data_IF_223029425270
#
_entry.id   IF_223029425270
#
_cell.length_a   1.000
_cell.length_b   1.000
_cell.length_c   1.000
_cell.angle_alpha   90.00
_cell.angle_beta   90.00
_cell.angle_gamma   90.00
#
_symmetry.space_group_name_H-M   'P 1'
#
loop_
_entity.id
_entity.type
_entity.pdbx_description
1 polymer ?
#
# COMPACT_ATOMS: atom_id res chain seq x y z
N UNK A 1 -46.65 68.97 17.68
CA UNK A 1 -45.48 69.09 16.75
C UNK A 1 -44.03 68.45 17.99
N UNK A 2 -44.17 68.48 18.83
CA UNK A 2 -42.64 68.24 19.38
C UNK A 2 -43.20 66.51 19.86
N UNK A 3 -44.14 65.81 19.84
CA UNK A 3 -44.33 64.34 19.88
C UNK A 3 -44.17 63.91 18.50
N UNK A 4 -44.16 64.92 17.31
CA UNK A 4 -43.78 64.26 15.86
C UNK A 4 -41.99 64.29 15.95
N UNK A 5 -41.27 65.22 16.02
CA UNK A 5 -40.17 65.38 16.10
C UNK A 5 -39.65 64.23 17.46
N UNK A 6 -39.77 63.91 18.50
CA UNK A 6 -39.55 62.80 19.57
C UNK A 6 -39.65 61.23 18.78
N UNK A 7 -40.62 61.10 18.20
CA UNK A 7 -40.88 60.04 17.17
C UNK A 7 -39.79 59.57 16.08
N UNK A 8 -39.68 61.02 15.68
CA UNK A 8 -38.17 60.64 14.65
C UNK A 8 -36.98 60.20 14.94
N UNK A 9 -36.59 60.82 16.49
CA UNK A 9 -35.44 61.00 16.82
C UNK A 9 -35.23 59.79 17.46
N UNK A 10 -36.92 59.16 18.26
CA UNK A 10 -36.96 57.57 18.72
C UNK A 10 -36.40 56.59 17.84
N UNK A 11 -36.80 56.51 16.52
CA UNK A 11 -36.63 55.92 15.10
C UNK A 11 -35.28 56.00 14.64
N UNK A 12 -34.29 57.42 14.83
CA UNK A 12 -33.01 57.93 14.72
C UNK A 12 -31.95 57.43 15.16
N UNK A 13 -32.59 57.26 16.62
CA UNK A 13 -31.64 56.24 17.66
C UNK A 13 -31.90 54.88 17.47
N UNK A 14 -32.96 54.53 17.13
CA UNK A 14 -33.37 52.50 16.94
C UNK A 14 -32.49 52.59 15.36
N UNK A 15 -32.62 53.83 14.45
CA UNK A 15 -31.77 53.01 13.28
C UNK A 15 -30.25 53.12 13.74
N UNK A 16 -29.60 54.11 14.46
CA UNK A 16 -28.39 53.93 14.68
C UNK A 16 -28.10 52.61 15.87
N UNK A 17 -28.81 52.09 16.47
CA UNK A 17 -28.33 51.20 17.45
C UNK A 17 -28.25 49.85 16.60
N UNK A 18 -29.40 49.63 15.49
CA UNK A 18 -29.34 48.52 14.48
C UNK A 18 -28.47 48.99 13.52
N UNK A 19 -27.53 49.73 12.61
CA UNK A 19 -26.53 50.04 11.76
C UNK A 19 -25.31 49.67 12.67
N UNK A 20 -25.19 50.31 14.58
CA UNK A 20 -24.29 49.28 14.91
C UNK A 20 -23.57 48.38 14.93
N UNK A 21 -25.43 47.31 15.41
CA UNK A 21 -24.80 46.12 15.77
C UNK A 21 -24.33 45.27 14.20
N UNK A 22 -25.49 45.89 13.01
CA UNK A 22 -24.69 45.27 11.74
C UNK A 22 -23.98 45.80 10.87
N UNK A 23 -22.51 46.75 11.75
CA UNK A 23 -21.40 47.07 10.96
C UNK A 23 -21.75 47.83 10.27
N UNK A 24 -22.63 48.41 9.76
CA UNK A 24 -23.51 49.63 8.44
C UNK A 24 -23.41 51.24 9.26
N UNK A 25 -22.97 51.61 7.80
CA UNK A 25 -23.04 53.26 8.10
C UNK A 25 -24.27 53.86 7.82
N UNK A 26 -24.38 54.18 9.60
CA UNK A 26 -25.56 55.21 9.92
C UNK A 26 -25.82 56.23 8.88
N UNK A 27 -24.65 57.29 8.61
CA UNK A 27 -24.91 58.28 7.98
C UNK A 27 -25.84 58.09 6.32
N UNK A 28 -24.81 56.44 5.78
CA UNK A 28 -25.90 56.67 4.52
C UNK A 28 -27.63 56.20 4.97
N UNK A 29 -27.17 55.13 5.41
CA UNK A 29 -28.60 54.43 6.02
C UNK A 29 -29.87 55.75 6.44
N UNK A 30 -29.57 56.81 7.41
CA UNK A 30 -30.07 57.73 7.39
C UNK A 30 -30.88 59.08 6.41
N UNK A 31 -29.02 59.19 5.60
CA UNK A 31 -29.44 60.15 4.65
C UNK A 31 -30.19 59.83 3.26
N UNK A 32 -29.90 58.36 3.18
CA UNK A 32 -31.06 57.90 1.96
C UNK A 32 -32.65 57.91 2.47
N UNK A 33 -33.05 58.06 3.63
CA UNK A 33 -34.22 57.99 4.38
C UNK A 33 -34.92 59.38 3.52
N UNK A 34 -33.61 60.28 4.37
CA UNK A 34 -33.89 61.96 4.19
C UNK A 34 -32.82 62.78 4.59
N UNK A 35 -32.08 63.53 3.80
CA UNK A 35 -30.84 64.43 4.04
C UNK A 35 -30.96 64.94 5.53
N UNK A 36 -31.76 65.71 5.81
CA UNK A 36 -31.74 66.65 7.02
C UNK A 36 -32.06 65.80 8.15
N UNK A 37 -32.07 64.33 7.90
CA UNK A 37 -31.67 63.97 9.42
C UNK A 37 -30.54 63.35 10.03
N UNK A 38 -29.34 63.75 8.97
CA UNK A 38 -27.58 63.77 9.42
C UNK A 38 -27.70 64.91 10.56
N UNK A 39 -26.95 64.13 11.72
CA UNK A 39 -26.56 65.33 12.77
C UNK A 39 -25.71 66.54 12.33
N UNK A 40 -25.59 66.53 11.03
CA UNK A 40 -24.86 67.90 10.67
C UNK A 40 -25.75 69.03 10.48
N UNK A 41 -26.78 68.50 10.68
CA UNK A 41 -28.63 69.12 10.53
C UNK A 41 -29.06 69.19 11.77
N UNK A 42 -29.04 70.62 12.50
CA UNK A 42 -29.40 70.88 13.64
C UNK A 42 -30.74 70.29 13.95
N UNK A 43 -31.52 70.09 14.80
CA UNK A 43 -32.48 69.34 15.92
C UNK A 43 -33.53 70.29 14.90
N UNK A 44 -33.86 71.88 14.58
CA UNK A 44 -34.72 72.41 14.45
C UNK A 44 -35.55 72.19 12.59
N UNK A 45 -33.90 71.41 12.25
CA UNK A 45 -34.69 71.15 10.51
C UNK A 45 -34.75 69.98 10.18
N UNK A 46 -34.54 68.87 11.45
CA UNK A 46 -34.88 67.58 10.84
C UNK A 46 -36.47 67.18 10.42
N UNK A 47 -36.28 66.46 9.09
CA UNK A 47 -38.32 66.27 9.26
C UNK A 47 -38.52 65.91 9.67
N UNK A 48 -40.03 66.24 9.98
CA UNK A 48 -41.00 65.77 10.72
C UNK A 48 -42.69 65.43 9.59
N UNK A 49 -42.34 64.91 8.70
CA UNK A 49 -43.08 64.65 7.53
C UNK A 49 -43.34 63.88 7.56
N UNK A 50 -44.80 63.21 7.52
CA UNK A 50 -45.54 61.61 7.29
C UNK A 50 -44.56 60.63 6.30
N UNK A 51 -43.82 61.33 5.25
CA UNK A 51 -43.36 60.60 4.47
C UNK A 51 -42.16 60.15 5.24
N UNK A 52 -41.47 61.31 5.49
CA UNK A 52 -40.08 60.57 6.32
C UNK A 52 -40.31 59.93 7.71
N UNK A 53 -41.33 60.21 7.99
CA UNK A 53 -41.44 59.14 9.17
C UNK A 53 -41.89 57.66 8.89
N UNK A 54 -42.70 57.54 7.31
CA UNK A 54 -43.08 56.00 6.81
C UNK A 54 -41.93 55.27 6.13
N UNK A 55 -40.82 56.46 5.79
CA UNK A 55 -39.54 55.71 5.64
C UNK A 55 -38.54 55.31 7.04
N UNK A 56 -38.39 55.84 7.51
CA UNK A 56 -38.04 55.49 9.03
C UNK A 56 -38.53 54.75 9.29
N UNK A 57 -39.79 54.34 9.60
CA UNK A 57 -40.56 53.04 9.98
C UNK A 57 -40.08 51.80 9.71
N UNK A 58 -40.46 52.15 7.63
CA UNK A 58 -39.50 50.82 7.05
C UNK A 58 -38.07 50.71 7.27
N UNK A 59 -37.34 51.51 7.43
CA UNK A 59 -35.92 51.26 7.22
C UNK A 59 -35.77 50.55 8.61
N UNK A 60 -36.33 50.88 9.65
CA UNK A 60 -36.17 49.76 10.72
C UNK A 60 -36.77 48.70 11.34
N UNK A 61 -37.56 48.54 10.18
CA UNK A 61 -37.99 46.99 10.43
C UNK A 61 -37.35 46.12 9.40
N UNK A 62 -36.79 46.47 8.28
CA UNK A 62 -36.27 46.33 7.50
C UNK A 62 -34.84 45.94 7.87
N UNK A 63 -34.01 46.73 8.78
CA UNK A 63 -32.54 46.69 9.54
C UNK A 63 -33.04 45.38 10.88
N UNK A 64 -34.22 45.32 11.63
CA UNK A 64 -34.61 44.23 12.46
C UNK A 64 -34.91 42.82 11.84
N UNK A 65 -35.06 42.65 10.52
CA UNK A 65 -35.25 41.35 10.08
C UNK A 65 -33.78 40.91 9.37
N UNK A 66 -32.76 42.08 8.93
CA UNK A 66 -31.58 41.96 8.59
C UNK A 66 -30.61 41.53 9.80
N UNK A 67 -31.07 42.05 10.80
CA UNK A 67 -30.25 41.58 11.82
C UNK A 67 -30.60 40.03 12.33
N UNK A 68 -32.45 39.80 12.36
CA UNK A 68 -32.75 38.02 12.77
C UNK A 68 -31.95 37.62 11.78
N UNK A 69 -32.09 37.61 10.13
CA UNK A 69 -31.25 36.77 9.47
C UNK A 69 -29.96 36.38 9.36
N UNK A 70 -29.39 37.43 9.65
CA UNK A 70 -28.02 37.39 10.20
C UNK A 70 -27.42 36.61 11.82
N UNK A 71 -28.65 36.95 12.21
CA UNK A 71 -28.33 36.26 13.87
C UNK A 71 -28.40 34.78 13.65
N UNK A 72 -28.95 34.29 12.68
CA UNK A 72 -30.10 32.84 12.58
C UNK A 72 -28.35 32.27 11.36
N UNK A 73 -27.99 32.94 10.54
CA UNK A 73 -27.00 31.98 9.55
C UNK A 73 -25.80 32.42 10.82
N UNK A 74 -25.88 33.03 11.62
CA UNK A 74 -24.36 32.95 12.46
C UNK A 74 -24.84 31.79 13.96
N UNK A 75 -25.73 31.80 14.13
CA UNK A 75 -26.14 30.83 15.13
C UNK A 75 -25.99 29.40 14.14
N UNK A 76 -26.29 28.79 12.73
CA UNK A 76 -26.03 28.00 12.28
C UNK A 76 -24.82 27.83 11.70
N UNK A 77 -23.95 29.07 11.53
CA UNK A 77 -22.58 28.64 11.33
C UNK A 77 -21.70 28.38 12.58
N UNK A 78 -22.25 29.28 13.95
CA UNK A 78 -21.56 28.38 14.90
C UNK A 78 -21.75 26.90 15.52
N UNK A 79 -23.18 26.49 15.30
CA UNK A 79 -23.20 24.87 15.32
C UNK A 79 -22.02 24.16 14.55
N UNK A 80 -22.06 24.79 13.13
CA UNK A 80 -20.79 24.05 12.25
C UNK A 80 -19.94 23.92 12.97
N UNK A 81 -19.24 24.94 12.65
CA UNK A 81 -17.84 25.08 13.86
C UNK A 81 -17.43 23.85 14.85
N UNK A 82 -19.04 24.06 15.40
CA UNK A 82 -18.62 23.13 16.93
C UNK A 82 -18.64 22.24 16.67
N UNK A 83 -19.39 21.64 15.79
CA UNK A 83 -19.07 19.99 15.46
C UNK A 83 -18.41 19.79 14.51
N UNK A 84 -17.68 20.33 13.82
CA UNK A 84 -16.12 20.58 12.65
C UNK A 84 -15.29 19.94 14.00
N UNK A 85 -14.72 21.30 14.68
CA UNK A 85 -14.07 21.27 15.16
C UNK A 85 -13.79 20.05 16.65
N UNK A 86 -15.14 19.39 17.01
CA UNK A 86 -15.05 18.22 17.71
C UNK A 86 -15.06 17.09 17.03
N UNK A 87 -14.97 17.35 15.55
CA UNK A 87 -14.95 16.00 14.58
C UNK A 87 -13.28 15.87 14.13
N UNK A 88 -12.83 17.00 14.26
CA UNK A 88 -11.15 17.06 13.84
C UNK A 88 -10.14 17.36 14.60
N UNK A 89 -10.62 17.20 16.16
CA UNK A 89 -9.77 17.30 17.63
C UNK A 89 -9.33 19.03 17.13
N UNK A 90 -10.02 19.80 16.68
CA UNK A 90 -9.11 21.25 16.41
C UNK A 90 -8.81 21.66 17.98
N UNK A 91 -7.66 22.25 18.16
CA UNK A 91 -6.98 22.92 19.63
C UNK A 91 -7.88 23.85 20.30
N UNK A 92 -7.92 24.15 21.28
CA UNK A 92 -8.85 25.36 21.89
C UNK A 92 -8.20 26.75 22.02
N UNK A 93 -6.80 27.05 21.34
CA UNK A 93 -6.50 27.61 20.91
C UNK A 93 -6.70 28.43 19.42
N UNK A 94 -7.05 27.10 18.86
CA UNK A 94 -7.91 27.55 16.71
C UNK A 94 -8.97 28.03 17.63
N UNK A 95 -9.39 27.22 18.52
CA UNK A 95 -11.19 27.51 18.55
C UNK A 95 -11.38 29.06 19.20
N UNK A 96 -10.43 29.16 20.00
CA UNK A 96 -10.38 30.92 20.54
C UNK A 96 -11.07 32.31 19.69
N UNK A 97 -10.12 32.01 18.20
CA UNK A 97 -10.45 32.49 17.25
C UNK A 97 -11.68 33.26 17.04
N UNK A 98 -12.23 32.35 17.48
CA UNK A 98 -14.10 32.18 17.04
C UNK A 98 -14.88 32.36 17.89
N UNK A 99 -13.85 33.11 19.33
CA UNK A 99 -15.44 33.05 20.45
C UNK A 99 -16.35 34.19 20.22
N UNK A 100 -16.23 35.20 19.59
CA UNK A 100 -17.10 36.13 18.80
C UNK A 100 -18.09 36.01 17.90
N UNK A 101 -18.01 34.60 17.44
CA UNK A 101 -18.79 33.90 16.66
C UNK A 101 -19.98 32.93 17.70
N UNK A 102 -19.02 32.19 18.14
CA UNK A 102 -19.48 31.12 19.23
C UNK A 102 -20.45 31.31 20.31
N UNK A 103 -19.99 32.45 20.97
CA UNK A 103 -20.94 33.59 22.35
C UNK A 103 -22.16 33.49 21.69
N UNK A 104 -22.52 33.78 20.75
CA UNK A 104 -24.13 34.24 19.50
C UNK A 104 -24.69 32.89 19.99
N UNK A 105 -24.46 31.69 19.98
CA UNK A 105 -25.14 30.74 19.58
C UNK A 105 -26.48 30.31 20.03
N UNK A 106 -26.73 31.15 21.43
CA UNK A 106 -28.21 31.00 22.40
C UNK A 106 -28.44 31.95 22.32
N UNK A 107 -28.20 33.46 22.10
CA UNK A 107 -28.50 35.02 21.79
C UNK A 107 -29.63 34.82 21.27
N UNK A 108 -30.69 35.72 22.01
CA UNK A 108 -31.83 36.24 21.51
C UNK A 108 -31.50 37.32 21.12
N UNK A 109 -32.50 37.80 19.53
CA UNK A 109 -32.32 39.02 18.77
C UNK A 109 -32.45 40.52 19.61
N UNK A 110 -32.77 40.18 20.90
CA UNK A 110 -32.48 41.71 21.56
C UNK A 110 -31.73 41.91 23.19
N UNK A 111 -30.77 40.37 23.27
CA UNK A 111 -29.45 40.17 24.02
C UNK A 111 -28.36 40.77 23.16
N UNK A 112 -28.09 40.67 21.22
CA UNK A 112 -27.47 41.38 20.91
C UNK A 112 -27.29 42.65 20.36
N UNK A 113 -26.47 42.89 21.19
CA UNK A 113 -26.77 44.68 21.76
C UNK A 113 -24.43 44.97 21.21
N UNK A 114 -24.38 44.03 21.34
CA UNK A 114 -22.23 45.21 20.95
C UNK A 114 -22.60 45.22 19.55
N UNK A 115 -21.52 46.39 19.15
CA UNK A 115 -21.52 47.34 17.60
C UNK A 115 -20.29 45.97 16.84
N UNK A 116 -20.69 45.65 16.00
CA UNK A 116 -20.09 44.86 14.88
C UNK A 116 -20.59 43.69 15.37
N UNK A 117 -21.17 42.77 16.42
CA UNK A 117 -21.77 41.17 16.18
C UNK A 117 -22.13 41.18 15.05
N UNK A 118 -23.19 41.38 14.04
CA UNK A 118 -23.78 40.52 13.26
C UNK A 118 -23.15 41.79 11.96
N UNK A 119 -21.90 42.04 12.00
CA UNK A 119 -21.41 42.70 10.60
C UNK A 119 -20.99 41.44 9.48
N UNK A 120 -20.73 41.95 8.45
CA UNK A 120 -20.61 40.76 7.12
C UNK A 120 -19.61 40.43 7.15
N UNK A 121 -18.73 40.82 7.87
CA UNK A 121 -17.16 39.97 8.09
C UNK A 121 -16.78 39.38 8.87
N UNK A 122 -17.57 39.69 9.64
CA UNK A 122 -17.83 38.99 10.78
C UNK A 122 -18.26 37.31 10.10
N UNK A 123 -19.50 37.65 9.94
CA UNK A 123 -20.16 36.40 8.91
C UNK A 123 -19.37 35.33 7.82
N UNK A 124 -19.04 35.99 7.14
CA UNK A 124 -17.85 35.77 5.95
C UNK A 124 -16.59 35.13 6.17
N UNK A 125 -16.36 35.79 7.12
CA UNK A 125 -14.88 34.96 7.90
C UNK A 125 -15.35 33.16 9.00
N UNK A 126 -16.49 33.71 9.47
CA UNK A 126 -17.45 32.31 10.12
C UNK A 126 -17.07 30.98 8.71
N UNK A 127 -18.26 31.72 7.36
CA UNK A 127 -18.58 30.64 6.24
C UNK A 127 -17.19 30.49 5.89
N UNK A 128 -16.18 31.09 5.73
CA UNK A 128 -14.72 30.77 5.44
C UNK A 128 -13.79 29.67 6.02
N UNK A 129 -13.84 29.65 7.27
CA UNK A 129 -13.43 29.07 8.27
C UNK A 129 -14.48 27.67 8.40
N UNK A 130 -15.72 27.62 8.34
CA UNK A 130 -16.51 26.25 7.69
C UNK A 130 -15.79 25.70 6.60
N UNK A 131 -15.96 26.44 5.54
CA UNK A 131 -15.26 25.82 4.62
C UNK A 131 -14.28 25.01 4.74
N UNK A 132 -13.08 25.99 5.03
CA UNK A 132 -11.62 25.60 5.36
C UNK A 132 -11.73 24.25 6.11
N UNK A 133 -12.46 23.97 7.43
CA UNK A 133 -12.62 23.03 7.86
C UNK A 133 -13.25 21.77 7.25
N UNK A 134 -14.31 21.96 6.49
CA UNK A 134 -15.17 20.85 5.27
C UNK A 134 -14.02 20.94 4.61
N UNK A 135 -12.94 21.25 3.61
CA UNK A 135 -12.09 21.26 2.96
C UNK A 135 -11.08 20.13 3.74
N UNK A 136 -10.76 20.51 4.83
CA UNK A 136 -9.66 19.50 5.76
C UNK A 136 -10.10 18.38 5.85
N UNK A 137 -11.34 17.91 6.35
CA UNK A 137 -11.99 17.22 6.86
C UNK A 137 -12.32 16.07 5.67
N UNK A 138 -12.62 16.47 4.88
CA UNK A 138 -12.06 15.99 2.99
C UNK A 138 -11.22 15.45 3.20
N UNK A 139 -9.91 16.35 3.24
CA UNK A 139 -8.69 15.98 2.76
C UNK A 139 -8.07 15.03 3.70
N UNK A 140 -8.41 14.95 5.08
CA UNK A 140 -8.10 14.11 5.90
C UNK A 140 -8.87 12.51 6.00
N UNK A 141 -9.89 12.65 5.41
CA UNK A 141 -10.95 11.34 5.15
C UNK A 141 -10.22 10.46 3.74
N UNK A 142 -9.83 11.43 2.38
CA UNK A 142 -8.83 11.09 1.69
C UNK A 142 -7.61 10.20 1.98
N UNK A 143 -6.52 10.77 3.11
CA UNK A 143 -5.79 10.14 3.29
C UNK A 143 -5.97 9.00 4.07
N UNK A 144 -6.85 9.00 5.27
CA UNK A 144 -6.93 7.74 5.62
C UNK A 144 -7.56 6.69 5.04
N UNK A 145 -8.54 6.95 4.09
CA UNK A 145 -9.38 6.31 3.23
C UNK A 145 -8.13 5.28 2.09
N UNK A 146 -7.33 6.17 1.75
CA UNK A 146 -6.16 5.28 0.94
C UNK A 146 -5.06 4.88 1.81
N UNK A 147 -4.69 5.15 3.15
CA UNK A 147 -4.45 4.68 3.50
C UNK A 147 -5.01 3.08 4.10
N UNK A 148 -6.37 3.38 4.22
CA UNK A 148 -7.18 1.72 4.31
C UNK A 148 -7.49 1.52 3.18
N UNK A 149 -7.22 1.48 2.12
CA UNK A 149 -7.14 1.36 0.63
C UNK A 149 -5.71 0.04 0.01
N UNK A 150 -4.75 0.90 0.89
CA UNK A 150 -3.35 0.29 0.44
C UNK A 150 -3.42 -0.93 1.48
N UNK A 151 -3.66 -0.96 3.10
CA UNK A 151 -3.73 -2.10 3.69
C UNK A 151 -4.57 -3.27 2.63
N UNK A 152 -5.99 -3.00 2.55
CA UNK A 152 -6.63 -3.72 1.93
C UNK A 152 -5.83 -4.59 0.43
N UNK A 153 -5.11 -3.48 -0.39
CA UNK A 153 -4.63 -4.12 -1.39
C UNK A 153 -3.07 -4.73 -1.30
N UNK A 154 -2.59 -4.14 -0.17
CA UNK A 154 -1.22 -5.36 0.47
C UNK A 154 -1.99 -6.50 1.14
N UNK A 155 -3.28 -6.74 1.88
CA UNK A 155 -3.76 -7.74 1.99
C UNK A 155 -4.08 -8.71 0.70
N UNK A 156 -4.59 -8.40 -0.41
CA UNK A 156 -5.24 -9.26 -1.37
C UNK A 156 -3.93 -9.47 -2.73
N UNK A 157 -2.76 -8.70 -2.35
CA UNK A 157 -1.29 -9.01 -3.14
C UNK A 157 -0.78 -10.15 -2.37
N UNK A 158 -0.49 -10.32 -1.10
CA UNK A 158 -0.17 -11.40 -0.63
C UNK A 158 -0.75 -12.76 -0.68
N UNK A 159 -2.39 -12.61 -0.02
CA UNK A 159 -3.31 -13.49 -1.25
C UNK A 159 -3.42 -13.87 -2.85
N UNK A 160 -2.66 -13.39 -3.43
CA UNK A 160 -2.48 -13.53 -4.67
C UNK A 160 -4.18 -13.23 -5.35
N UNK A 161 -4.72 -12.07 -5.26
CA UNK A 161 -5.88 -12.25 -5.34
C UNK A 161 -5.90 -10.96 -7.03
N UNK A 162 -5.85 -10.53 -7.43
CA UNK A 162 -6.00 -9.52 -8.40
C UNK A 162 -7.09 -8.86 -8.25
N UNK A 163 -7.04 -7.58 -8.22
CA UNK A 163 -8.12 -6.18 -7.87
C UNK A 163 -7.84 -4.85 -8.79
N UNK A 164 -8.38 -4.45 -9.13
CA UNK A 164 -8.77 -2.93 -9.63
C UNK A 164 -8.62 -2.01 -8.73
N UNK A 165 -6.97 -1.71 -8.37
CA UNK A 165 -6.95 -0.69 -7.29
C UNK A 165 -7.06 0.51 -8.17
N UNK A 166 -6.86 1.31 -8.93
CA UNK A 166 -7.56 2.77 -9.85
C UNK A 166 -9.05 2.88 -9.72
N UNK A 167 -10.03 1.82 -10.31
CA UNK A 167 -11.36 1.50 -10.16
C UNK A 167 -11.88 2.39 -8.81
N UNK A 168 -10.87 1.11 -7.74
CA UNK A 168 -11.29 1.42 -6.76
C UNK A 168 -11.11 2.58 -5.55
N UNK A 169 -10.43 3.41 -6.25
CA UNK A 169 -8.99 4.39 -5.86
C UNK A 169 -10.11 5.73 -6.36
N UNK A 170 -10.88 5.30 -6.98
CA UNK A 170 -11.45 6.57 -8.18
C UNK A 170 -12.83 6.55 -7.71
N UNK A 171 -13.47 5.47 -6.73
CA UNK A 171 -14.48 5.77 -6.52
C UNK A 171 -14.69 5.96 -5.15
N UNK A 172 -13.54 5.58 -4.45
CA UNK A 172 -13.55 6.79 -3.21
C UNK A 172 -13.43 7.75 -2.92
N UNK A 173 -12.26 8.00 -4.17
CA UNK A 173 -12.40 10.11 -4.31
C UNK A 173 -13.57 10.67 -4.84
N UNK A 174 -14.75 9.84 -5.47
CA UNK A 174 -15.51 10.07 -6.02
C UNK A 174 -16.70 9.96 -4.76
N UNK A 175 -16.88 9.25 -4.15
CA UNK A 175 -17.76 9.36 -3.16
C UNK A 175 -17.27 10.10 -2.16
N UNK A 176 -16.40 10.69 -1.91
CA UNK A 176 -15.86 11.63 -1.08
C UNK A 176 -15.84 13.10 -1.74
N UNK A 177 -15.63 13.37 -2.97
CA UNK A 177 -15.71 14.03 -3.38
C UNK A 177 -17.18 15.03 -4.07
N UNK A 178 -18.16 13.73 -3.61
CA UNK A 178 -19.66 14.06 -3.60
C UNK A 178 -20.61 14.83 -2.13
N UNK A 179 -19.69 14.60 -1.31
CA UNK A 179 -20.02 15.09 -0.04
C UNK A 179 -21.43 14.39 0.88
N UNK A 180 -21.73 13.60 0.03
CA UNK A 180 -22.63 12.51 0.52
C UNK A 180 -22.61 11.65 1.66
N UNK A 181 -21.37 11.32 2.31
CA UNK A 181 -20.86 10.46 3.24
C UNK A 181 -20.24 10.74 4.37
N UNK A 182 -20.53 10.27 5.55
CA UNK A 182 -19.81 10.45 6.43
C UNK A 182 -18.41 10.54 6.99
N UNK A 183 -17.67 10.52 7.32
CA UNK A 183 -16.47 9.79 6.97
C UNK A 183 -16.79 9.01 8.07
N UNK A 184 -17.49 8.79 9.21
CA UNK A 184 -17.58 7.59 10.15
C UNK A 184 -18.16 6.53 9.69
N UNK A 185 -18.65 6.42 8.54
CA UNK A 185 -19.65 5.18 8.21
C UNK A 185 -18.40 4.83 7.21
N UNK A 186 -18.00 5.54 6.24
CA UNK A 186 -17.17 5.40 5.18
C UNK A 186 -15.58 4.34 5.66
N UNK A 187 -15.49 4.89 6.62
CA UNK A 187 -13.77 4.48 7.18
C UNK A 187 -13.90 3.14 8.09
N UNK A 188 -15.55 3.11 8.46
CA UNK A 188 -15.86 2.04 9.28
C UNK A 188 -16.18 0.48 7.92
N UNK A 189 -16.68 0.91 7.04
CA UNK A 189 -17.53 0.42 5.70
C UNK A 189 -15.66 -0.94 5.03
N UNK A 190 -14.78 0.40 5.46
CA UNK A 190 -13.74 -0.12 4.54
C UNK A 190 -12.71 -0.54 6.23
N UNK A 191 -12.74 -0.90 7.21
CA UNK A 191 -12.35 -1.63 7.99
C UNK A 191 -13.28 -3.46 8.14
N UNK A 192 -14.25 -3.14 8.03
CA UNK A 192 -15.61 -4.64 7.44
C UNK A 192 -14.79 -5.25 6.24
N UNK A 193 -14.37 -4.52 5.27
CA UNK A 193 -13.64 -4.71 3.97
C UNK A 193 -12.02 -5.58 4.37
N UNK A 194 -11.33 -4.60 5.14
CA UNK A 194 -10.00 -5.20 5.99
C UNK A 194 -10.40 -6.49 6.60
N UNK A 195 -11.28 -6.32 7.07
CA UNK A 195 -11.19 -7.91 7.98
C UNK A 195 -11.33 -8.59 6.98
N UNK A 196 -12.69 -9.01 6.20
CA UNK A 196 -12.72 -10.01 5.02
C UNK A 196 -11.54 -10.25 4.01
N UNK A 197 -10.93 -8.98 3.62
CA UNK A 197 -9.75 -9.65 2.85
C UNK A 197 -8.44 -10.53 3.51
N UNK A 198 -8.81 -10.34 5.18
CA UNK A 198 -7.87 -10.59 6.22
C UNK A 198 -8.37 -11.92 6.10
N UNK A 199 -9.52 -12.36 5.98
CA UNK A 199 -10.09 -14.18 6.40
C UNK A 199 -10.30 -14.60 4.95
N UNK A 200 -10.54 -14.42 3.69
CA UNK A 200 -10.05 -14.71 2.81
C UNK A 200 -8.30 -14.98 2.08
N UNK A 201 -7.64 -14.14 2.94
CA UNK A 201 -6.80 -14.70 2.89
C UNK A 201 -5.67 -15.88 3.91
N UNK A 202 -6.72 -15.69 4.96
CA UNK A 202 -6.11 -16.99 5.75
C UNK A 202 -6.76 -18.20 5.32
N UNK A 203 -8.00 -18.20 4.51
CA UNK A 203 -8.80 -19.35 4.07
C UNK A 203 -7.73 -19.55 2.65
N UNK A 204 -6.84 -18.70 2.09
CA UNK A 204 -6.01 -19.16 0.91
C UNK A 204 -4.62 -19.49 1.82
N UNK A 205 -4.38 -19.32 2.47
CA UNK A 205 -2.84 -19.58 3.21
C UNK A 205 -2.25 -20.95 3.18
N UNK A 206 -3.33 -21.79 3.52
CA UNK A 206 -2.74 -23.28 2.97
C UNK A 206 -2.72 -23.91 2.05
N UNK A 207 -3.31 -23.42 0.56
CA UNK A 207 -2.76 -23.50 -0.43
C UNK A 207 -1.89 -22.68 -1.00
N UNK A 208 -1.47 -21.56 -0.55
CA UNK A 208 -0.37 -20.64 -0.60
C UNK A 208 0.63 -21.09 -0.53
N UNK A 209 0.92 -21.81 0.87
CA UNK A 209 1.80 -22.43 1.78
C UNK A 209 2.48 -23.43 0.81
N UNK A 210 1.05 -23.82 0.20
CA UNK A 210 2.10 -25.33 -1.25
C UNK A 210 2.16 -25.22 -2.51
N UNK A 211 1.75 -23.57 -2.88
CA UNK A 211 2.15 -22.90 -4.26
C UNK A 211 3.73 -22.69 -3.91
N UNK A 212 3.93 -22.15 -2.98
CA UNK A 212 5.31 -21.71 -2.56
C UNK A 212 6.26 -23.15 -2.60
N UNK A 213 5.83 -23.97 -1.89
CA UNK A 213 6.63 -25.33 -2.03
C UNK A 213 6.77 -26.36 -3.26
N UNK A 214 6.00 -25.81 -4.15
CA UNK A 214 5.59 -26.68 -5.63
C UNK A 214 6.63 -25.50 -5.95
N UNK A 215 6.74 -24.50 -6.49
CA UNK A 215 7.84 -23.04 -6.65
C UNK A 215 8.93 -23.62 -6.92
N UNK A 216 9.21 -23.42 -5.48
CA UNK A 216 10.79 -23.85 -5.46
C UNK A 216 11.29 -25.17 -5.32
N UNK A 217 10.26 -26.10 -5.66
CA UNK A 217 10.60 -27.51 -5.72
C UNK A 217 11.29 -27.60 -7.74
N UNK A 218 9.79 -27.27 -8.37
CA UNK A 218 10.64 -26.91 -9.31
C UNK A 218 11.39 -26.10 -9.94
N UNK A 219 11.78 -24.95 -9.27
CA UNK A 219 12.96 -24.54 -9.83
C UNK A 219 14.39 -25.38 -9.41
N UNK A 220 14.37 -26.22 -8.03
CA UNK A 220 15.68 -27.16 -8.03
C UNK A 220 15.54 -28.22 -9.06
N UNK A 221 14.43 -28.65 -9.62
CA UNK A 221 13.92 -29.67 -10.80
C UNK A 221 14.71 -28.50 -11.71
N UNK A 222 14.34 -27.74 -12.16
CA UNK A 222 15.38 -26.96 -13.00
C UNK A 222 16.78 -26.47 -13.41
N UNK A 223 17.24 -26.31 -11.98
CA UNK A 223 18.82 -26.44 -11.28
C UNK A 223 19.23 -27.36 -11.89
N UNK A 224 18.56 -28.48 -11.28
CA UNK A 224 19.33 -29.92 -11.54
C UNK A 224 19.42 -30.78 -12.75
N UNK A 225 18.66 -30.14 -13.77
CA UNK A 225 18.38 -30.30 -15.04
C UNK A 225 19.83 -29.77 -15.90
N UNK A 226 19.90 -28.36 -15.50
CA UNK A 226 20.56 -27.52 -16.16
C UNK A 226 22.24 -28.44 -15.44
N UNK A 227 22.48 -28.47 -13.99
CA UNK A 227 23.20 -29.34 -13.54
C UNK A 227 23.61 -30.79 -14.03
N UNK A 228 22.43 -31.29 -14.77
CA UNK A 228 22.57 -32.66 -15.58
C UNK A 228 23.35 -32.40 -17.34
N UNK A 229 22.80 -31.33 -17.64
CA UNK A 229 23.59 -30.95 -18.73
C UNK A 229 25.34 -30.20 -18.78
N UNK A 230 25.58 -29.65 -17.87
CA UNK A 230 26.78 -29.14 -18.11
C UNK A 230 27.77 -30.64 -17.90
N UNK A 231 28.51 -30.33 -18.94
CA UNK A 231 29.28 -31.38 -19.69
C UNK A 231 30.90 -31.77 -18.69
N UNK A 232 31.24 -30.00 -17.94
CA UNK A 232 31.81 -29.91 -17.09
C UNK A 232 32.05 -29.90 -15.49
N UNK A 233 30.78 -30.33 -14.82
CA UNK A 233 30.05 -31.11 -13.43
C UNK A 233 30.93 -31.41 -12.91
N UNK A 234 32.30 -32.26 -13.21
CA UNK A 234 32.58 -32.97 -12.80
C UNK A 234 34.53 -33.18 -12.68
N UNK A 235 34.74 -31.78 -13.09
CA UNK A 235 36.31 -30.82 -13.13
C UNK A 235 36.60 -30.58 -11.80
N UNK A 236 37.64 -30.89 -11.30
CA UNK A 236 38.30 -31.36 -9.77
C UNK A 236 38.05 -29.75 -9.39
N UNK A 237 37.07 -29.29 -10.01
CA UNK A 237 37.06 -27.32 -9.12
C UNK A 237 36.65 -27.33 -8.16
N UNK A 238 37.33 -26.34 -7.08
CA UNK A 238 36.91 -26.44 -5.85
C UNK A 238 35.53 -25.55 -5.36
N UNK A 239 35.02 -26.71 -5.49
CA UNK A 239 33.35 -26.27 -4.93
C UNK A 239 32.29 -27.81 -5.90
N UNK A 240 32.48 -28.39 -6.10
CA UNK A 240 31.95 -29.85 -6.91
C UNK A 240 31.30 -30.62 -6.30
N UNK A 241 31.74 -30.97 -4.96
CA UNK A 241 31.38 -31.90 -4.06
C UNK A 241 30.38 -31.25 -3.37
N UNK A 242 30.18 -30.07 -2.95
CA UNK A 242 28.95 -28.73 -2.58
C UNK A 242 27.69 -29.21 -3.79
N UNK A 243 28.50 -29.14 -4.85
CA UNK A 243 26.71 -28.81 -6.07
C UNK A 243 26.53 -30.62 -6.31
N UNK A 244 27.25 -31.07 -6.01
CA UNK A 244 26.58 -32.97 -6.05
C UNK A 244 25.82 -33.09 -5.17
N UNK A 245 26.29 -32.15 -3.92
CA UNK A 245 25.33 -32.66 -2.65
C UNK A 245 23.87 -31.91 -2.61
N UNK A 246 23.72 -30.29 -3.57
CA UNK A 246 23.01 -30.03 -3.90
C UNK A 246 22.04 -30.88 -4.64
N UNK A 247 22.66 -31.71 -5.89
CA UNK A 247 22.24 -32.33 -6.90
C UNK A 247 21.48 -33.61 -6.02
N UNK A 248 22.05 -33.95 -5.33
CA UNK A 248 21.64 -35.37 -4.22
C UNK A 248 19.99 -34.73 -3.85
N UNK A 249 20.19 -33.55 -2.88
CA UNK A 249 18.80 -33.07 -2.25
C UNK A 249 18.03 -32.64 -3.35
N UNK A 250 17.73 -32.03 -4.52
CA UNK A 250 17.25 -31.68 -5.43
C UNK A 250 16.64 -32.86 -6.16
N UNK A 251 17.15 -33.77 -6.46
CA UNK A 251 16.62 -35.14 -6.46
C UNK A 251 16.07 -36.19 -5.48
N UNK A 252 15.89 -35.72 -4.40
CA UNK A 252 15.04 -36.16 -3.00
C UNK A 252 13.83 -35.32 -3.52
N UNK A 253 13.98 -33.96 -3.77
CA UNK A 253 12.45 -32.61 -3.85
C UNK A 253 12.13 -33.11 -4.86
N UNK A 254 12.81 -33.29 -6.55
CA UNK A 254 11.96 -33.27 -7.58
C UNK A 254 11.41 -34.80 -7.89
N UNK A 255 11.50 -35.93 -6.79
CA UNK A 255 10.87 -37.21 -6.70
C UNK A 255 9.38 -37.04 -5.88
N UNK A 256 9.20 -35.71 -4.91
CA UNK A 256 8.65 -35.23 -4.15
C UNK A 256 7.45 -34.21 -5.41
N UNK A 257 8.16 -33.64 -6.07
CA UNK A 257 7.01 -33.44 -6.63
C UNK A 257 5.55 -33.39 -7.58
N UNK A 258 5.08 -34.44 -7.92
CA UNK A 258 4.30 -35.75 -8.41
C UNK A 258 2.73 -35.91 -7.09
N UNK A 259 3.29 -36.45 -5.94
CA UNK A 259 2.96 -36.12 -4.98
C UNK A 259 2.40 -34.85 -4.10
N UNK A 260 2.89 -33.68 -3.91
CA UNK A 260 2.99 -32.64 -4.37
C UNK A 260 1.78 -31.69 -4.96
N UNK A 261 1.74 -31.71 -6.03
CA UNK A 261 0.65 -31.75 -6.75
C UNK A 261 -0.09 -32.39 -6.41
N UNK A 262 -0.65 -33.72 -6.60
CA UNK A 262 -1.77 -34.23 -6.60
C UNK A 262 -2.39 -33.95 -4.86
N UNK A 263 -1.42 -33.60 -3.74
CA UNK A 263 -2.00 -32.43 -2.63
C UNK A 263 -2.79 -31.62 -2.83
N UNK A 264 -2.05 -30.55 -3.93
CA UNK A 264 -2.62 -29.34 -4.30
C UNK A 264 -3.70 -29.35 -4.47
N UNK A 265 -4.00 -30.47 -6.04
CA UNK A 265 -4.98 -30.38 -7.10
C UNK A 265 -6.31 -30.76 -5.66
N UNK A 266 -5.95 -31.63 -4.93
CA UNK A 266 -6.88 -32.10 -3.88
C UNK A 266 -7.47 -31.01 -3.08
N UNK A 267 -6.56 -30.50 -2.58
CA UNK A 267 -6.71 -29.12 -1.71
C UNK A 267 -7.52 -27.99 -2.06
N UNK A 268 -7.35 -27.82 -3.30
CA UNK A 268 -7.55 -26.51 -4.33
C UNK A 268 -9.21 -26.87 -4.79
N UNK A 269 -9.44 -28.07 -5.40
CA UNK A 269 -10.64 -28.60 -5.39
C UNK A 269 -11.73 -28.53 -4.33
N UNK A 270 -11.39 -29.00 -2.92
CA UNK A 270 -11.98 -28.86 -2.17
C UNK A 270 -12.23 -27.59 -1.33
N UNK A 271 -11.51 -26.46 -1.67
CA UNK A 271 -11.23 -24.70 -1.04
C UNK A 271 -12.51 -24.48 -2.50
N UNK A 272 -12.42 -25.08 -3.68
CA UNK A 272 -13.30 -24.68 -4.80
C UNK A 272 -14.86 -25.03 -4.71
N UNK A 273 -14.94 -26.52 -4.10
CA UNK A 273 -16.38 -27.13 -3.92
C UNK A 273 -17.06 -26.57 -2.47
N UNK A 274 -16.17 -25.67 -1.52
CA UNK A 274 -17.08 -25.57 -0.38
C UNK A 274 -17.33 -24.09 -0.29
N UNK A 275 -16.56 -23.09 -1.85
CA UNK A 275 -16.96 -21.90 -1.98
C UNK A 275 -17.46 -21.18 -3.01
N UNK A 276 -17.95 -22.42 -3.73
CA UNK A 276 -18.38 -22.42 -5.37
C UNK A 276 -18.14 -21.14 -6.14
N UNK A 277 -15.95 -20.76 -5.72
CA UNK A 277 -15.54 -20.11 -6.81
C UNK A 277 -13.95 -20.81 -7.14
N UNK A 278 -14.02 -20.16 -8.55
CA UNK A 278 -12.51 -20.87 -8.87
C UNK A 278 -11.38 -20.64 -7.96
N UNK A 279 -10.61 -21.34 -7.78
CA UNK A 279 -8.96 -20.32 -6.73
C UNK A 279 -8.40 -19.96 -7.70
N UNK A 280 -8.04 -18.50 -8.19
CA UNK A 280 -7.21 -18.10 -9.07
C UNK A 280 -6.23 -17.67 -7.95
N UNK A 281 -4.78 -17.22 -9.06
CA UNK A 281 -3.76 -17.29 -8.24
C UNK A 281 -3.09 -15.82 -9.02
N UNK A 282 -2.89 -14.74 -9.33
CA UNK A 282 -2.61 -13.67 -9.93
C UNK A 282 -3.47 -13.42 -10.92
N UNK A 283 -4.77 -13.83 -10.96
CA UNK A 283 -6.15 -13.79 -12.28
C UNK A 283 -6.28 -15.32 -12.55
N UNK A 284 -4.81 -16.38 -12.97
CA UNK A 284 -4.65 -17.08 -13.45
C UNK A 284 -5.31 -18.56 -12.14
N UNK A 285 -6.24 -18.99 -13.13
CA UNK A 285 -6.91 -20.39 -12.33
C UNK A 285 -5.64 -21.88 -11.82
N UNK A 286 -5.55 -21.70 -10.59
CA UNK A 286 -4.91 -22.77 -10.26
C UNK A 286 -4.43 -24.07 -10.55
N UNK A 287 -5.99 -24.63 -10.44
CA UNK A 287 -5.87 -26.02 -11.56
C UNK A 287 -5.23 -25.98 -12.86
N UNK A 288 -5.62 -24.80 -13.75
CA UNK A 288 -5.20 -25.13 -14.92
C UNK A 288 -3.50 -25.10 -14.93
N UNK A 289 -3.02 -24.17 -14.08
CA UNK A 289 -1.25 -24.20 -14.18
C UNK A 289 -1.01 -25.38 -13.55
N UNK A 290 -1.40 -26.14 -13.13
CA UNK A 290 -1.17 -27.65 -12.89
C UNK A 290 -1.69 -28.52 -13.53
N UNK A 291 -2.05 -28.85 -14.52
CA UNK A 291 -2.55 -29.41 -15.35
C UNK A 291 -1.40 -29.14 -16.39
N UNK A 292 -1.34 -27.84 -17.17
CA UNK A 292 -0.04 -27.46 -17.56
C UNK A 292 1.39 -27.85 -17.19
N UNK A 293 1.75 -27.70 -16.11
CA UNK A 293 2.69 -28.37 -15.74
C UNK A 293 2.58 -29.69 -15.70
N UNK A 294 1.67 -30.38 -15.40
CA UNK A 294 1.27 -32.50 -15.55
C UNK A 294 1.98 -32.02 -16.93
N UNK A 295 1.30 -31.45 -18.06
CA UNK A 295 1.60 -32.45 -19.46
C UNK A 295 3.14 -31.66 -19.57
N UNK A 296 3.39 -30.48 -19.59
CA UNK A 296 4.88 -29.98 -19.82
C UNK A 296 5.90 -31.29 -19.49
N UNK A 297 5.97 -31.81 -17.53
CA UNK A 297 6.43 -32.88 -17.46
C UNK A 297 6.47 -34.25 -17.86
N UNK A 298 5.30 -34.64 -18.20
CA UNK A 298 5.28 -35.57 -19.02
C UNK A 298 6.25 -35.97 -20.80
N UNK A 299 5.22 -34.71 -21.38
CA UNK A 299 6.57 -34.09 -22.59
C UNK A 299 7.92 -34.12 -22.33
N UNK A 300 8.53 -33.91 -21.36
CA UNK A 300 10.01 -33.70 -20.69
C UNK A 300 10.34 -35.42 -20.76
N UNK A 301 9.30 -35.79 -19.94
CA UNK A 301 9.63 -37.43 -19.64
C UNK A 301 10.02 -38.40 -20.82
N UNK A 302 8.70 -38.23 -21.91
CA UNK A 302 8.74 -38.38 -23.00
C UNK A 302 10.19 -38.16 -24.12
N UNK A 303 10.24 -36.85 -24.24
CA UNK A 303 11.56 -36.64 -24.94
C UNK A 303 12.99 -37.13 -24.20
N UNK A 304 12.98 -37.46 -23.16
CA UNK A 304 14.09 -38.28 -22.70
C UNK A 304 14.10 -40.32 -22.80
N UNK A 305 12.54 -40.37 -22.76
CA UNK A 305 12.39 -41.63 -23.41
C UNK A 305 13.10 -41.70 -24.82
N UNK A 306 12.31 -41.27 -25.94
CA UNK A 306 12.39 -40.93 -27.26
C UNK A 306 13.87 -40.46 -27.72
N UNK A 307 14.76 -39.76 -26.63
CA UNK A 307 16.36 -40.21 -27.05
C UNK A 307 17.13 -40.79 -26.24
N UNK A 308 16.34 -41.61 -25.53
CA UNK A 308 17.34 -42.74 -25.44
C UNK A 308 16.82 -43.71 -25.85
N UNK A 309 15.76 -44.05 -26.66
CA UNK A 309 15.47 -45.44 -27.49
C UNK A 309 16.23 -44.58 -29.48
N UNK A 310 16.22 -43.57 -29.47
CA UNK A 310 17.53 -43.40 -30.65
C UNK A 310 18.67 -43.51 -30.34
N UNK A 311 19.44 -43.30 -28.90
CA UNK A 311 20.79 -43.75 -28.76
C UNK A 311 21.13 -45.28 -28.60
N UNK A 312 19.76 -46.15 -28.54
CA UNK A 312 19.34 -47.78 -28.69
C UNK A 312 19.46 -48.00 -29.94
N UNK A 313 18.98 -47.25 -31.09
CA UNK A 313 19.09 -47.69 -32.02
C UNK A 313 20.13 -47.29 -33.30
N UNK A 314 20.82 -46.01 -32.61
CA UNK A 314 21.92 -46.19 -32.94
C UNK A 314 23.15 -46.54 -32.59
N UNK A 315 23.13 -47.36 -31.29
CA UNK A 315 23.75 -48.34 -31.03
C UNK A 315 24.09 -49.55 -31.19
N UNK A 316 22.52 -49.87 -31.59
CA UNK A 316 22.04 -51.17 -32.43
C UNK A 316 23.13 -51.03 -34.18
N UNK A 317 22.94 -50.30 -34.57
CA UNK A 317 23.05 -49.82 -35.55
C UNK A 317 24.97 -49.87 -36.06
N UNK A 318 25.38 -49.14 -35.34
CA UNK A 318 26.97 -49.50 -34.76
C UNK A 318 27.22 -50.97 -34.82
N UNK A 319 26.57 -51.79 -33.66
CA UNK A 319 26.67 -52.66 -33.50
C UNK A 319 26.35 -53.73 -34.05
N UNK A 320 25.61 -53.78 -35.54
CA UNK A 320 25.53 -54.29 -36.57
C UNK A 320 26.68 -54.40 -37.71
N UNK A 321 27.40 -52.87 -37.86
CA UNK A 321 27.81 -52.22 -39.02
C UNK A 321 29.41 -53.04 -38.31
N UNK A 322 29.92 -53.00 -37.13
CA UNK A 322 31.00 -53.92 -36.40
C UNK A 322 31.06 -55.35 -36.63
N UNK A 323 29.61 -55.81 -36.20
CA UNK A 323 29.41 -57.38 -36.55
C UNK A 323 29.69 -57.56 -37.98
N UNK A 324 30.02 -56.82 -38.90
CA UNK A 324 29.78 -56.61 -40.34
C UNK A 324 31.52 -56.86 -40.81
N UNK A 325 32.10 -56.24 -40.17
CA UNK A 325 33.86 -56.28 -40.23
C UNK A 325 34.50 -57.28 -39.27
N UNK A 326 33.81 -58.20 -39.28
CA UNK A 326 34.20 -59.23 -38.28
C UNK A 326 36.03 -59.94 -38.51
N UNK A 327 36.48 -59.80 -37.48
CA UNK A 327 37.73 -60.95 -37.19
C UNK A 327 38.82 -60.01 -37.25
N UNK A 328 39.74 -60.53 -36.21
CA UNK A 328 41.46 -60.39 -35.68
C UNK A 328 41.87 -59.31 -34.99
N UNK A 329 43.09 -59.39 -35.04
CA UNK A 329 43.24 -59.96 -33.21
C UNK A 329 44.05 -58.86 -31.80
N UNK A 330 43.64 -59.89 -30.59
CA UNK A 330 44.67 -59.26 -29.82
C UNK A 330 46.24 -59.30 -29.83
N UNK A 331 47.12 -57.94 -29.87
CA UNK A 331 48.60 -58.07 -29.95
C UNK A 331 48.84 -58.65 -28.58
N UNK A 332 50.09 -59.31 -28.13
CA UNK A 332 50.67 -60.24 -27.05
C UNK A 332 51.37 -59.09 -26.12
N UNK A 333 51.28 -60.14 -24.91
CA UNK A 333 52.07 -60.09 -24.04
C UNK A 333 53.87 -59.92 -23.94
N UNK A 334 54.79 -58.95 -23.62
CA UNK A 334 55.72 -59.22 -23.69
C UNK A 334 56.28 -59.33 -21.75
N UNK A 335 57.10 -60.30 -21.87
CA UNK A 335 57.64 -61.26 -20.67
C UNK A 335 59.15 -61.41 -20.26
N UNK A 336 59.38 -61.32 -19.12
CA UNK A 336 61.04 -60.86 -18.71
C UNK A 336 61.28 -60.25 -17.27
N UNK A 337 61.63 -60.43 -16.31
CA UNK A 337 62.52 -61.10 -16.42
C UNK A 337 62.95 -62.34 -15.06
N UNK A 338 63.48 -62.66 -14.04
CA UNK A 338 63.44 -63.79 -13.58
C UNK A 338 64.45 -63.29 -12.56
N UNK A 339 64.22 -63.79 -10.82
CA UNK A 339 65.20 -64.41 -9.64
C UNK A 339 63.96 -64.89 -8.99
N UNK A 340 63.80 -66.11 -8.31
CA UNK A 340 64.27 -67.52 -8.02
C UNK A 340 65.20 -67.34 -7.04
N UNK A 341 64.92 -67.80 -5.09
CA UNK A 341 64.35 -69.14 -5.12
C UNK A 341 62.85 -68.85 -4.01
N UNK A 342 62.36 -69.43 -3.29
CA UNK A 342 62.10 -70.97 -3.10
C UNK A 342 62.48 -71.92 -1.96
N UNK A 343 61.87 -72.78 -1.48
CA UNK A 343 60.34 -73.34 -2.09
C UNK A 343 59.85 -74.32 -0.52
N UNK A 344 58.95 -74.47 -0.96
CA UNK A 344 57.55 -75.42 -0.38
C UNK A 344 57.67 -76.00 1.80
N UNK A 345 56.45 -75.91 1.45
CA UNK A 345 55.85 -76.73 3.11
C UNK A 345 54.21 -76.97 2.17
N UNK A 346 53.61 -78.26 2.73
CA UNK A 346 52.02 -77.87 2.38
C UNK A 346 51.80 -79.82 2.90
N UNK A 347 50.34 -79.33 4.19
CA UNK A 347 49.40 -80.12 4.80
C UNK A 347 50.17 -80.61 5.78
N UNK A 348 49.23 -80.72 6.76
CA UNK A 348 49.54 -81.63 8.35
C UNK A 348 48.76 -81.45 9.41
N UNK A 349 47.29 -81.61 9.82
CA UNK A 349 45.95 -82.33 10.79
C UNK A 349 46.31 -81.32 11.96
N UNK A 350 45.45 -80.61 12.36
CA UNK A 350 44.86 -81.28 14.33
C UNK A 350 45.82 -80.49 15.17
N UNK A 351 45.04 -79.45 15.95
CA UNK A 351 44.83 -78.84 16.84
C UNK A 351 44.34 -77.98 17.79
N UNK A 352 43.01 -77.99 18.49
CA UNK A 352 42.25 -76.87 19.55
C UNK A 352 43.26 -76.81 20.52
N UNK A 353 42.40 -75.98 21.32
CA UNK A 353 41.75 -74.91 21.51
C UNK A 353 42.31 -73.67 22.06
N UNK A 354 41.22 -73.24 22.26
CA UNK A 354 40.88 -71.96 23.01
C UNK A 354 42.23 -71.55 24.05
N UNK A 355 42.14 -70.05 24.87
CA UNK A 355 41.38 -68.80 24.24
C UNK A 355 42.30 -67.42 24.59
N UNK A 356 41.15 -66.41 24.51
CA UNK A 356 41.76 -65.20 24.90
C UNK A 356 42.38 -63.60 24.41
N UNK A 357 41.94 -62.32 24.47
CA UNK A 357 41.60 -61.88 25.26
C UNK A 357 40.90 -60.74 24.28
N UNK A 358 39.60 -60.65 24.71
CA UNK A 358 38.90 -59.02 24.58
C UNK A 358 39.65 -57.78 24.98
N UNK A 359 39.76 -56.31 24.46
CA UNK A 359 39.03 -55.48 25.13
C UNK A 359 39.10 -54.39 24.50
N UNK A 360 37.68 -53.94 24.29
CA UNK A 360 37.70 -52.16 24.37
C UNK A 360 36.72 -51.86 25.65
N UNK A 361 36.58 -50.79 25.53
CA UNK A 361 35.47 -49.80 25.92
C UNK A 361 35.96 -48.17 26.58
N UNK A 362 34.84 -47.95 26.79
CA UNK A 362 34.31 -45.94 26.63
C UNK A 362 34.66 -45.70 28.06
N UNK A 363 35.04 -44.64 28.37
CA UNK A 363 34.09 -43.75 29.09
C UNK A 363 34.46 -42.09 28.87
N UNK A 364 33.45 -41.20 29.29
CA UNK A 364 33.32 -39.97 29.59
C UNK A 364 34.11 -39.55 30.43
N UNK A 365 34.50 -38.12 30.88
CA UNK A 365 33.45 -36.56 31.54
C UNK A 365 34.69 -35.31 30.98
N UNK A 366 33.44 -34.37 30.96
CA UNK A 366 33.42 -32.81 31.23
C UNK A 366 35.35 -32.32 30.56
N UNK A 367 34.88 -30.74 30.53
CA UNK A 367 33.70 -29.98 30.48
C UNK A 367 34.56 -28.41 29.81
N UNK A 368 33.35 -27.39 29.08
CA UNK A 368 33.09 -26.08 29.21
C UNK A 368 34.63 -25.27 29.32
N UNK A 369 34.45 -24.83 28.24
CA UNK A 369 34.42 -23.32 28.18
C UNK A 369 33.75 -22.27 27.25
N UNK A 370 33.72 -21.32 26.77
CA UNK A 370 33.12 -20.30 25.79
C UNK A 370 34.08 -18.98 25.61
N UNK A 371 34.02 -18.71 24.74
CA UNK A 371 33.88 -17.23 24.08
C UNK A 371 33.18 -16.95 22.08
N UNK A 372 32.96 -15.69 22.39
CA UNK A 372 32.09 -14.85 21.47
C UNK A 372 33.06 -14.75 20.37
N UNK A 373 32.10 -14.20 19.41
CA UNK A 373 31.79 -13.08 18.37
C UNK A 373 31.05 -13.10 17.73
N UNK A 374 30.63 -12.00 17.71
CA UNK A 374 29.39 -11.05 16.88
C UNK A 374 29.45 -11.55 15.20
N UNK A 375 28.52 -11.03 14.56
CA UNK A 375 28.67 -11.60 13.00
C UNK A 375 27.50 -11.34 12.15
N UNK A 376 26.65 -10.56 12.62
CA UNK A 376 25.61 -9.58 12.27
C UNK A 376 25.93 -9.79 10.16
N UNK A 377 25.46 -9.93 9.41
CA UNK A 377 25.16 -9.47 7.99
C UNK A 377 23.43 -10.24 7.56
N UNK A 378 22.98 -8.57 7.16
CA UNK A 378 21.76 -8.27 6.71
C UNK A 378 21.82 -9.03 5.22
N UNK A 379 21.22 -9.58 4.84
CA UNK A 379 20.87 -10.27 3.35
C UNK A 379 19.59 -8.99 2.75
N UNK A 380 20.13 -8.00 1.80
CA UNK A 380 19.82 -7.03 1.11
C UNK A 380 19.53 -8.36 -0.32
N UNK A 381 18.68 -8.63 -1.33
CA UNK A 381 18.21 -8.39 -2.31
C UNK A 381 18.57 -8.28 -3.28
N UNK A 382 19.39 -9.02 -4.42
CA UNK A 382 20.07 -8.53 -5.45
C UNK A 382 19.27 -8.01 -6.85
N UNK A 383 19.48 -7.06 -7.53
CA UNK A 383 18.46 -7.03 -8.93
C UNK A 383 19.28 -7.62 -9.97
N UNK A 384 18.91 -7.74 -10.72
CA UNK A 384 19.39 -8.27 -11.64
C UNK A 384 19.75 -6.63 -12.77
N UNK A 385 21.21 -6.40 -13.08
CA UNK A 385 21.33 -5.23 -13.56
C UNK A 385 21.13 -6.17 -14.94
N UNK A 386 20.45 -4.74 -15.98
CA UNK A 386 20.63 -5.22 -17.55
C UNK A 386 21.48 -3.88 -18.19
N UNK A 387 21.86 -3.73 -19.05
CA UNK A 387 22.60 -2.46 -19.37
C UNK A 387 22.72 -2.29 -20.65
N UNK A 388 21.96 -0.99 -21.02
CA UNK A 388 21.51 -0.25 -22.16
C UNK A 388 22.32 0.98 -22.14
N UNK A 389 23.11 1.03 -23.09
CA UNK A 389 24.25 2.00 -23.54
C UNK A 389 23.64 3.29 -23.99
N UNK A 390 23.77 5.02 -23.23
CA UNK A 390 23.78 6.09 -23.74
C UNK A 390 24.95 7.11 -23.73
N UNK A 391 25.05 7.22 -25.13
CA UNK A 391 26.71 8.00 -24.79
C UNK A 391 26.51 9.73 -24.31
N UNK A 392 27.28 10.02 -23.56
CA UNK A 392 27.34 10.80 -22.45
C UNK A 392 28.00 12.64 -23.36
N UNK A 393 28.09 13.60 -22.88
CA UNK A 393 28.32 14.66 -22.84
C UNK A 393 28.05 15.37 -24.08
N UNK A 394 27.22 16.96 -24.10
CA UNK A 394 27.77 17.82 -23.07
C UNK A 394 27.42 18.92 -22.42
N UNK A 395 27.41 19.37 -21.30
CA UNK A 395 26.84 20.31 -20.92
C UNK A 395 28.13 21.00 -19.76
N UNK A 396 28.94 22.22 -19.67
CA UNK A 396 29.40 23.20 -18.57
C UNK A 396 29.81 24.14 -19.71
N UNK A 397 29.36 25.45 -19.05
CA UNK A 397 30.38 26.61 -19.41
C UNK A 397 29.84 27.85 -18.13
N UNK A 398 31.70 28.18 -17.64
CA UNK A 398 30.94 29.38 -16.65
C UNK A 398 30.22 30.55 -17.61
N UNK A 399 29.70 31.41 -16.45
CA UNK A 399 29.86 32.70 -15.76
C UNK A 399 30.70 34.12 -16.40
N UNK A 400 30.62 34.66 -17.44
CA UNK A 400 30.85 36.13 -17.07
C UNK A 400 29.79 36.80 -17.22
N UNK A 401 29.95 38.41 -16.93
CA UNK A 401 28.80 39.32 -16.95
C UNK A 401 29.30 40.63 -17.06
N UNK A 402 28.26 41.79 -17.51
CA UNK A 402 29.08 43.39 -17.41
C UNK A 402 27.34 43.65 -17.33
N UNK A 403 27.18 44.51 -16.43
CA UNK A 403 25.99 45.96 -16.45
C UNK A 403 25.97 46.62 -17.60
N UNK A 404 25.02 47.03 -18.68
CA UNK A 404 24.44 48.55 -18.97
C UNK A 404 22.88 48.25 -19.36
N UNK A 405 22.80 49.70 -18.67
CA UNK A 405 20.87 50.44 -18.37
C UNK A 405 21.89 51.45 -20.04
N UNK A 406 20.96 51.99 -20.72
CA UNK A 406 19.75 52.84 -20.75
C UNK A 406 18.75 52.36 -22.34
N UNK A 407 17.67 53.50 -21.84
CA UNK A 407 17.04 54.42 -22.97
C UNK A 407 15.85 53.56 -24.35
N UNK A 408 14.69 53.34 -23.90
CA UNK A 408 13.81 53.23 -25.16
C UNK A 408 13.38 54.41 -25.17
N UNK A 409 13.10 55.49 -26.47
CA UNK A 409 11.97 56.22 -26.76
C UNK A 409 10.81 56.18 -26.45
#
# INVERSE_FOLDING_TARGET
>A
KSDRLHKVLDFVSTVHDLCAVLGMDFFSTVTEVHPSLNDSTGVQSKSISNDTLSRLAKTVLALKEDKKQRLHKLQELATQLIDLWNLMDTSQEERSLFDHVTCNISASVDEVTIPGALALDLIEQAEVEVERLDQLKASRMKEIAFKKQAELEEIFAHAHIEIDSEAAREKIMALIDSGNVEPSELLADMDIRIVKAKEEAFSRKEILDKVEKWMSACEEESWLEDYNRDENRYNATRGAHLNLKRAEKARILVNKIPALVDTLVAKTRAWEEDRGISFTYDGVPLLAMLDEYAMLRHDREEEKRRMRDQKKFHEQLSTEQEAFFGSRPSPGRPLGTKKVVGPRANGGANGTPTPSRRLSLNAHQNGARSTNKDGKRDTRPVAPVNYVAISKEDVASHISGSETIPASP
#
